data_IF_286127651366
#
_entry.id   IF_286127651366
#
_cell.length_a   1.000
_cell.length_b   1.000
_cell.length_c   1.000
_cell.angle_alpha   90.00
_cell.angle_beta   90.00
_cell.angle_gamma   90.00
#
_symmetry.space_group_name_H-M   'P 1'
#
loop_
_entity.id
_entity.type
_entity.pdbx_description
1 polymer ?
#
# COMPACT_ATOMS: atom_id res chain seq x y z
N UNK A 1 -6.44 -13.36 3.09
CA UNK A 1 -6.02 -12.47 3.18
C UNK A 1 -5.84 -11.31 1.38
N UNK A 2 -7.43 -11.25 0.85
CA UNK A 2 -6.72 -10.86 -0.83
C UNK A 2 -6.89 -9.39 -0.82
N UNK A 3 -5.78 -8.68 -1.13
CA UNK A 3 -5.81 -7.52 -1.64
C UNK A 3 -4.99 -6.91 -2.92
N UNK A 4 -6.00 -6.90 -3.74
CA UNK A 4 -5.89 -6.90 -5.41
C UNK A 4 -5.86 -5.59 -6.13
N UNK A 5 -4.90 -5.10 -6.79
CA UNK A 5 -4.72 -3.11 -7.17
C UNK A 5 -5.05 -3.26 -8.55
N UNK A 6 -5.73 -1.98 -9.29
CA UNK A 6 -5.62 -1.32 -10.29
C UNK A 6 -6.34 0.24 -10.57
N UNK A 7 -6.71 0.39 -11.60
CA UNK A 7 -7.18 1.52 -12.02
C UNK A 7 -8.31 1.83 -12.78
N UNK A 8 -9.62 2.68 -12.39
CA UNK A 8 -10.62 3.10 -13.08
C UNK A 8 -10.04 3.18 -14.41
N UNK A 9 -10.83 2.13 -15.26
CA UNK A 9 -10.87 3.07 -16.76
C UNK A 9 -12.47 2.71 -16.67
N UNK A 10 -12.79 4.07 -17.04
CA UNK A 10 -13.96 4.70 -17.74
C UNK A 10 -14.34 4.01 -19.25
N UNK A 11 -14.92 3.27 -19.17
CA UNK A 11 -15.54 2.25 -20.18
C UNK A 11 -16.54 1.43 -19.79
N UNK A 12 -18.01 1.45 -19.99
CA UNK A 12 -18.99 1.14 -19.72
C UNK A 12 -18.94 -0.28 -20.25
N UNK A 13 -18.85 -1.12 -18.83
CA UNK A 13 -19.37 -3.09 -18.89
C UNK A 13 -19.87 -3.01 -17.50
N UNK A 14 -21.75 -3.82 -18.06
CA UNK A 14 -21.96 -4.01 -17.28
C UNK A 14 -21.49 -5.32 -17.20
N UNK A 15 -20.84 -5.51 -15.43
CA UNK A 15 -20.69 -6.71 -14.56
C UNK A 15 -20.24 -6.53 -13.36
N UNK A 16 -20.51 -6.65 -12.24
CA UNK A 16 -20.50 -7.49 -10.89
C UNK A 16 -18.96 -6.89 -10.58
N UNK A 17 -18.88 -6.27 -9.78
CA UNK A 17 -17.72 -5.18 -9.10
C UNK A 17 -17.14 -6.41 -8.32
N UNK A 18 -15.51 -6.71 -8.30
CA UNK A 18 -14.83 -7.31 -6.92
C UNK A 18 -13.23 -6.39 -7.07
N UNK A 19 -13.49 -6.41 -5.70
CA UNK A 19 -12.08 -6.23 -5.16
C UNK A 19 -11.56 -4.66 -4.78
N UNK A 20 -11.11 -4.54 -3.34
CA UNK A 20 -10.44 -3.78 -2.77
C UNK A 20 -9.05 -3.08 -3.45
N UNK A 21 -9.09 -2.27 -4.01
CA UNK A 21 -8.08 -2.16 -4.91
C UNK A 21 -7.07 -1.00 -4.88
N UNK A 22 -6.03 -1.26 -3.94
CA UNK A 22 -4.61 0.44 -3.70
C UNK A 22 -4.51 1.01 -5.41
N UNK A 23 -4.99 2.89 -5.17
CA UNK A 23 -4.64 3.60 -6.07
C UNK A 23 -3.39 4.44 -5.82
N UNK A 24 -2.92 4.43 -6.64
CA UNK A 24 -1.84 5.11 -6.75
C UNK A 24 -1.64 6.37 -7.85
N UNK A 25 -2.65 7.50 -7.25
CA UNK A 25 -2.38 8.89 -7.45
C UNK A 25 -1.11 9.78 -7.20
N UNK A 26 -0.03 9.27 -7.77
CA UNK A 26 1.31 9.89 -7.85
C UNK A 26 2.08 8.59 -8.83
N UNK A 27 2.06 7.58 -9.19
CA UNK A 27 2.89 6.61 -9.48
C UNK A 27 2.28 5.09 -9.90
N UNK A 28 1.86 4.51 -10.40
CA UNK A 28 1.90 2.99 -10.92
C UNK A 28 3.50 2.68 -11.35
N UNK A 29 3.25 1.45 -11.29
CA UNK A 29 4.64 0.95 -11.89
C UNK A 29 5.04 1.58 -13.50
N UNK A 30 3.67 1.80 -14.41
CA UNK A 30 3.70 2.62 -15.38
C UNK A 30 4.01 4.23 -15.24
N UNK A 31 4.13 4.69 -13.97
CA UNK A 31 4.58 6.52 -14.03
C UNK A 31 5.47 5.89 -12.72
N UNK A 32 6.13 5.53 -11.87
CA UNK A 32 7.63 4.78 -11.17
C UNK A 32 8.76 4.91 -11.85
N UNK A 33 8.90 3.16 -12.91
CA UNK A 33 9.55 3.35 -13.60
C UNK A 33 9.63 4.38 -14.93
N UNK A 34 8.56 5.25 -15.57
CA UNK A 34 8.99 6.05 -16.17
C UNK A 34 9.22 7.32 -15.56
N UNK A 35 9.07 7.90 -14.15
CA UNK A 35 9.38 9.02 -13.83
C UNK A 35 10.94 8.95 -13.47
N UNK A 36 11.27 7.73 -13.04
CA UNK A 36 12.94 7.43 -12.76
C UNK A 36 13.63 6.96 -14.12
N UNK A 37 12.98 6.51 -15.23
CA UNK A 37 13.60 6.63 -16.20
C UNK A 37 13.42 7.79 -17.25
N UNK A 38 12.27 8.78 -17.33
CA UNK A 38 12.45 10.31 -17.60
C UNK A 38 13.62 11.21 -16.99
N UNK A 39 13.48 10.81 -15.56
CA UNK A 39 14.97 11.72 -15.07
C UNK A 39 16.44 10.96 -15.10
N UNK A 40 16.24 10.15 -15.51
CA UNK A 40 17.64 9.50 -16.24
C UNK A 40 17.89 10.15 -17.89
N UNK A 41 16.25 10.31 -18.58
CA UNK A 41 16.15 9.94 -19.88
C UNK A 41 16.45 11.96 -20.40
N UNK A 42 15.93 12.95 -19.48
CA UNK A 42 16.50 13.85 -19.42
C UNK A 42 17.50 14.89 -19.86
N UNK A 43 17.88 15.04 -21.15
CA UNK A 43 18.50 15.46 -21.93
C UNK A 43 17.89 16.65 -21.81
N UNK A 44 17.21 17.09 -21.28
CA UNK A 44 16.78 18.86 -21.07
C UNK A 44 17.51 19.57 -20.02
N UNK A 45 18.47 18.66 -19.31
CA UNK A 45 18.89 19.08 -18.14
C UNK A 45 20.91 19.28 -18.69
N UNK A 46 21.23 18.56 -20.14
CA UNK A 46 22.20 19.00 -20.55
C UNK A 46 23.10 17.20 -20.07
N UNK A 47 22.77 16.65 -19.69
CA UNK A 47 23.71 15.38 -19.65
C UNK A 47 23.72 14.62 -20.90
N UNK A 48 25.21 13.94 -20.33
CA UNK A 48 25.27 12.74 -21.21
C UNK A 48 24.64 11.52 -21.66
N UNK A 49 23.32 11.65 -21.06
CA UNK A 49 22.28 10.39 -21.41
C UNK A 49 23.15 9.07 -20.85
N UNK A 50 23.56 8.97 -20.02
CA UNK A 50 23.89 8.13 -19.34
C UNK A 50 23.54 7.69 -18.17
N UNK A 51 22.84 5.93 -18.28
CA UNK A 51 22.04 5.76 -16.92
C UNK A 51 22.54 5.67 -15.66
N UNK A 52 21.55 6.38 -14.67
CA UNK A 52 22.22 5.54 -12.83
C UNK A 52 21.79 4.47 -12.96
N UNK A 53 22.82 3.64 -13.68
CA UNK A 53 22.87 1.97 -12.45
C UNK A 53 22.19 1.78 -11.23
N UNK A 54 22.89 2.80 -10.47
CA UNK A 54 22.28 2.69 -9.18
C UNK A 54 20.76 2.82 -8.83
N UNK A 55 19.91 3.85 -9.70
CA UNK A 55 18.58 3.62 -9.38
C UNK A 55 17.89 2.64 -10.25
N UNK A 56 18.28 2.35 -11.45
CA UNK A 56 18.06 1.56 -12.17
C UNK A 56 17.77 -0.11 -11.26
N UNK A 57 19.11 -0.39 -10.22
CA UNK A 57 19.29 -1.64 -9.95
C UNK A 57 17.99 -1.48 -8.68
N UNK A 58 17.75 0.09 -7.71
CA UNK A 58 16.81 0.24 -6.93
C UNK A 58 15.71 -0.33 -7.59
N UNK A 59 15.72 0.30 -9.13
CA UNK A 59 14.01 0.12 -8.87
C UNK A 59 13.84 -0.99 -8.90
N UNK A 60 14.51 -2.21 -9.50
CA UNK A 60 14.60 -3.55 -9.95
C UNK A 60 13.85 -4.23 -8.29
N UNK A 61 15.29 -4.14 -7.72
CA UNK A 61 14.62 -4.49 -6.72
C UNK A 61 13.50 -3.98 -6.09
N UNK A 62 12.76 -2.75 -5.78
CA UNK A 62 11.59 -2.45 -5.63
C UNK A 62 10.27 -3.19 -6.14
N UNK A 63 10.50 -3.52 -7.49
CA UNK A 63 9.56 -4.53 -7.94
C UNK A 63 9.47 -5.71 -7.40
N UNK A 64 10.04 -6.32 -6.67
CA UNK A 64 10.13 -7.82 -5.99
C UNK A 64 9.27 -7.18 -4.70
N UNK A 65 9.28 -6.02 -4.02
CA UNK A 65 8.49 -5.72 -2.93
C UNK A 65 6.93 -5.08 -3.40
N UNK A 66 6.80 -4.72 -4.63
CA UNK A 66 5.87 -4.52 -5.49
C UNK A 66 4.88 -5.96 -5.12
N UNK A 67 5.88 -6.80 -5.76
CA UNK A 67 5.13 -8.56 -6.49
C UNK A 67 4.81 -8.85 -4.92
N UNK A 68 5.77 -8.35 -3.89
CA UNK A 68 5.38 -9.20 -2.43
C UNK A 68 4.12 -8.94 -2.03
N UNK A 69 3.72 -7.60 -1.64
CA UNK A 69 2.34 -6.80 -1.41
C UNK A 69 1.60 -7.72 -2.72
N UNK A 70 1.37 -7.88 -4.04
CA UNK A 70 0.45 -7.96 -4.91
C UNK A 70 0.14 -9.66 -4.90
N UNK A 71 1.21 -10.21 -4.86
CA UNK A 71 0.85 -11.67 -4.93
C UNK A 71 1.03 -12.74 -3.45
N UNK A 72 -0.52 -12.33 -3.53
CA UNK A 72 -0.50 -13.11 -2.00
C UNK A 72 -0.87 -14.67 -1.93
N UNK A 73 -0.89 -15.41 -2.78
CA UNK A 73 -1.10 -16.68 -2.71
C UNK A 73 0.59 -17.25 -3.53
N UNK A 74 1.63 -16.68 -3.82
CA UNK A 74 2.33 -16.85 -4.62
C UNK A 74 3.60 -17.89 -3.71
N UNK A 75 4.13 -18.98 -4.27
CA UNK A 75 4.71 -19.87 -3.10
C UNK A 75 6.11 -19.41 -2.63
N UNK A 76 6.69 -18.24 -3.57
CA UNK A 76 7.89 -17.85 -3.44
C UNK A 76 7.65 -16.86 -1.71
N UNK A 77 6.64 -16.16 -2.25
CA UNK A 77 5.94 -15.16 -0.76
C UNK A 77 6.05 -15.88 0.51
N UNK A 78 5.58 -17.63 0.15
CA UNK A 78 5.66 -17.82 1.24
C UNK A 78 6.68 -18.57 2.07
N UNK A 79 7.49 -18.95 1.17
CA UNK A 79 8.90 -19.47 1.77
C UNK A 79 9.66 -17.87 2.20
N UNK A 80 9.54 -16.95 1.39
CA UNK A 80 9.82 -15.84 2.08
C UNK A 80 9.51 -15.35 3.75
N UNK A 81 8.47 -15.54 3.80
CA UNK A 81 7.49 -15.26 5.30
C UNK A 81 7.72 -16.64 6.41
N UNK A 82 8.16 -17.65 5.88
CA UNK A 82 8.46 -18.64 6.83
C UNK A 82 9.89 -18.11 7.22
N UNK A 83 10.70 -17.94 6.35
CA UNK A 83 12.46 -17.92 6.44
C UNK A 83 12.45 -16.32 7.62
N UNK A 84 11.67 -15.21 7.10
CA UNK A 84 11.97 -13.83 7.58
C UNK A 84 10.91 -13.47 8.27
N UNK A 85 10.26 -13.91 8.62
CA UNK A 85 8.76 -13.77 9.33
C UNK A 85 7.65 -12.48 8.60
N UNK A 86 6.63 -12.70 8.91
CA UNK A 86 5.89 -11.54 8.36
C UNK A 86 5.99 -10.54 10.09
N UNK A 87 5.93 -9.33 9.17
CA UNK A 87 5.56 -8.01 10.44
C UNK A 87 4.02 -7.06 10.06
N UNK A 88 4.06 -7.05 8.98
CA UNK A 88 2.65 -7.04 8.41
C UNK A 88 2.35 -7.58 7.03
N UNK A 89 1.15 -7.73 6.58
CA UNK A 89 1.08 -8.47 5.48
C UNK A 89 1.31 -7.69 3.89
N UNK A 90 2.19 -6.80 3.99
CA UNK A 90 3.15 -5.91 3.05
C UNK A 90 4.64 -5.93 3.16
N UNK A 91 4.90 -6.56 4.40
CA UNK A 91 6.29 -6.59 4.81
C UNK A 91 6.85 -7.35 5.68
N UNK A 92 7.75 -7.70 5.35
CA UNK A 92 8.37 -8.92 6.37
C UNK A 92 9.19 -8.08 7.64
N UNK A 93 9.46 -8.75 8.73
CA UNK A 93 10.60 -8.63 9.62
C UNK A 93 11.09 -7.93 9.21
N UNK A 94 12.65 -7.27 10.19
CA UNK A 94 13.45 -6.40 9.59
C UNK A 94 14.96 -7.41 10.09
N UNK A 95 15.16 -7.65 8.97
CA UNK A 95 16.66 -8.90 8.80
C UNK A 95 17.80 -8.60 9.51
N UNK A 96 18.31 -8.47 10.82
CA UNK A 96 19.35 -8.14 11.31
C UNK A 96 20.15 -9.25 11.36
N UNK A 97 20.77 -10.36 10.74
CA UNK A 97 21.58 -11.26 10.78
C UNK A 97 22.66 -10.76 10.22
N UNK A 98 23.66 -10.68 10.91
CA UNK A 98 25.24 -10.42 10.30
C UNK A 98 25.86 -11.28 9.59
N UNK A 99 25.51 -12.30 8.97
CA UNK A 99 26.22 -13.39 8.20
C UNK A 99 24.69 -14.16 6.93
N UNK A 100 24.92 -13.81 6.20
CA UNK A 100 24.08 -14.45 5.22
C UNK A 100 23.62 -13.05 4.19
N UNK A 101 23.98 -12.93 3.15
CA UNK A 101 23.74 -11.17 2.01
C UNK A 101 23.00 -11.92 1.64
N UNK A 102 21.33 -12.24 2.07
CA UNK A 102 20.08 -12.61 1.20
C UNK A 102 19.94 -11.69 0.21
N UNK A 103 19.80 -11.47 -0.82
CA UNK A 103 19.28 -10.60 -1.70
C UNK A 103 17.68 -9.81 -1.15
N UNK A 104 16.97 -10.62 -0.21
CA UNK A 104 15.96 -10.53 0.30
C UNK A 104 15.93 -9.31 1.37
N UNK A 105 17.33 -9.47 2.00
CA UNK A 105 17.84 -8.45 3.08
C UNK A 105 17.70 -6.84 2.11
N UNK A 106 18.39 -6.90 0.98
CA UNK A 106 18.91 -5.86 0.64
C UNK A 106 17.11 -5.42 -0.39
N UNK A 107 16.25 -6.50 -0.52
CA UNK A 107 14.81 -5.84 -1.16
C UNK A 107 14.33 -5.15 -0.20
N UNK A 108 14.23 -5.83 1.30
CA UNK A 108 13.27 -5.18 2.25
C UNK A 108 14.24 -4.33 2.95
N UNK A 109 15.27 -3.88 2.74
CA UNK A 109 15.82 -2.61 3.49
C UNK A 109 15.31 -1.43 2.41
N UNK A 110 14.79 -1.87 1.46
CA UNK A 110 14.31 -0.47 0.71
C UNK A 110 12.79 -0.38 0.63
N UNK A 111 12.22 -1.05 1.44
CA UNK A 111 11.10 -0.90 2.32
C UNK A 111 10.70 0.59 2.84
N UNK A 112 11.62 1.49 3.58
CA UNK A 112 10.72 2.61 4.24
C UNK A 112 10.70 3.61 2.89
N UNK A 113 11.58 4.02 2.21
CA UNK A 113 11.56 4.20 1.01
C UNK A 113 10.19 4.16 0.10
N UNK A 114 10.00 3.14 0.13
CA UNK A 114 8.95 2.64 -1.02
C UNK A 114 7.84 3.37 -0.29
N UNK A 115 7.43 2.41 1.13
CA UNK A 115 6.64 2.92 1.83
C UNK A 115 5.83 4.43 2.21
N UNK A 116 6.92 5.27 2.17
CA UNK A 116 6.99 6.81 2.14
C UNK A 116 6.32 7.64 0.61
N UNK A 117 6.64 6.68 -0.09
CA UNK A 117 5.75 6.98 -1.37
C UNK A 117 4.40 6.28 -1.64
N UNK A 118 4.04 5.15 -0.92
CA UNK A 118 2.88 4.62 -0.86
C UNK A 118 1.87 5.56 -0.58
N UNK A 119 0.83 5.17 -0.75
CA UNK A 119 -1.06 5.44 -0.88
C UNK A 119 -1.88 4.83 -0.72
N UNK A 120 -2.73 4.21 0.43
CA UNK A 120 -3.67 3.47 0.07
C UNK A 120 -4.46 4.03 -0.43
N UNK A 121 -5.65 3.62 -1.44
CA UNK A 121 -6.79 3.95 -2.27
C UNK A 121 -8.04 3.00 -1.61
N UNK A 122 -9.07 2.95 -1.17
CA UNK A 122 -10.25 2.54 -0.83
C UNK A 122 -11.06 2.21 -2.45
N UNK A 123 -11.37 0.53 -2.22
CA UNK A 123 -12.11 0.10 -3.19
C UNK A 123 -13.65 -0.40 -2.71
N UNK A 124 -13.81 -1.75 -2.76
CA UNK A 124 -15.41 -1.43 -1.88
C UNK A 124 -15.06 -1.54 -0.41
N UNK A 125 -14.07 -1.40 0.26
CA UNK A 125 -14.29 -1.12 2.05
C UNK A 125 -14.08 -2.38 2.49
N UNK A 126 -14.57 -3.65 2.22
CA UNK A 126 -14.46 -5.01 3.08
C UNK A 126 -12.71 -5.14 3.80
N UNK A 127 -11.75 -4.97 3.22
CA UNK A 127 -10.68 -4.75 4.11
C UNK A 127 -9.69 -3.81 4.79
N UNK A 128 -10.77 -2.71 4.44
CA UNK A 128 -10.12 -1.40 5.10
C UNK A 128 -10.54 -0.78 6.36
N UNK A 129 -10.00 -0.69 7.29
CA UNK A 129 -10.60 -0.47 8.41
C UNK A 129 -10.89 1.08 8.81
N UNK A 130 -12.19 1.40 9.25
CA UNK A 130 -12.36 2.52 9.19
C UNK A 130 -11.48 3.55 10.15
N UNK A 131 -11.21 2.91 11.25
CA UNK A 131 -10.36 4.03 12.25
C UNK A 131 -8.98 3.77 11.55
N UNK A 132 -8.77 2.09 12.05
CA UNK A 132 -6.80 1.94 11.81
C UNK A 132 -6.13 2.34 10.76
N UNK A 133 -6.87 2.28 9.35
CA UNK A 133 -6.27 2.31 8.27
C UNK A 133 -6.09 3.74 7.63
N UNK A 134 -4.86 3.97 7.20
CA UNK A 134 -4.80 5.62 7.00
C UNK A 134 -4.89 5.52 5.27
N UNK A 135 -7.03 5.77 5.20
CA UNK A 135 -7.32 5.85 3.92
C UNK A 135 -8.28 6.85 3.32
N UNK A 136 -8.06 8.34 4.27
CA UNK A 136 -8.45 9.44 3.58
C UNK A 136 -7.05 10.05 3.32
N UNK A 137 -5.82 10.47 4.68
CA UNK A 137 -5.14 10.68 4.17
C UNK A 137 -3.32 10.15 4.58
N UNK A 138 -2.53 10.43 5.13
CA UNK A 138 -1.05 9.68 5.43
C UNK A 138 -1.35 8.85 6.64
N UNK A 139 -2.34 9.33 7.48
CA UNK A 139 -2.48 9.03 9.23
C UNK A 139 -3.65 8.73 9.50
N UNK A 140 -4.29 7.69 10.06
CA UNK A 140 -4.79 6.93 10.64
C UNK A 140 -5.58 7.93 11.42
N UNK A 141 -7.82 7.48 11.42
CA UNK A 141 -8.22 8.70 12.00
C UNK A 141 -8.27 8.10 12.99
N UNK A 142 -8.21 6.96 13.79
CA UNK A 142 -7.98 7.16 15.42
C UNK A 142 -6.49 8.12 15.33
N UNK A 143 -5.63 8.55 15.14
CA UNK A 143 -4.41 8.86 15.57
C UNK A 143 -4.95 10.58 15.28
N UNK A 144 -5.74 10.97 14.22
CA UNK A 144 -6.42 12.24 14.33
C UNK A 144 -7.73 12.35 15.14
N UNK A 145 -8.25 11.58 15.50
CA UNK A 145 -9.31 11.72 16.72
C UNK A 145 -9.55 11.01 17.85
N UNK A 146 -8.28 10.88 18.57
CA UNK A 146 -8.65 10.14 19.23
C UNK A 146 -9.89 9.48 20.36
N UNK A 147 -10.11 10.80 20.46
CA UNK A 147 -11.48 11.21 21.69
C UNK A 147 -12.71 10.34 21.01
N UNK A 148 -12.68 10.08 18.99
CA UNK A 148 -13.97 9.91 18.82
C UNK A 148 -13.66 8.35 18.51
N UNK A 149 -12.32 8.13 18.63
CA UNK A 149 -12.06 7.03 18.45
C UNK A 149 -12.37 5.81 19.50
N UNK A 150 -12.40 6.49 20.76
CA UNK A 150 -12.44 5.45 22.16
C UNK A 150 -13.72 5.55 22.10
N UNK A 151 -14.64 6.38 22.01
CA UNK A 151 -15.90 6.40 22.31
C UNK A 151 -16.56 5.54 21.43
N UNK A 152 -16.03 5.01 20.11
CA UNK A 152 -16.60 3.89 18.96
C UNK A 152 -16.94 2.75 19.46
N UNK A 153 -18.30 2.02 18.98
CA UNK A 153 -18.93 0.96 19.69
C UNK A 153 -18.19 -0.16 18.83
N UNK A 154 -17.94 0.12 17.97
CA UNK A 154 -17.00 -1.05 16.74
C UNK A 154 -15.45 -0.08 16.25
N UNK A 155 -14.37 -0.51 16.64
CA UNK A 155 -13.29 0.03 16.71
C UNK A 155 -12.46 -0.79 15.41
N UNK A 156 -13.48 -1.92 15.33
CA UNK A 156 -12.73 -3.10 14.16
C UNK A 156 -13.49 -2.78 12.85
N UNK A 157 -14.47 -2.00 12.54
CA UNK A 157 -15.30 -1.96 11.28
C UNK A 157 -14.93 -1.41 10.31
N UNK A 158 -14.52 -2.25 9.23
CA UNK A 158 -14.40 -1.86 8.13
C UNK A 158 -15.56 -0.48 6.86
N UNK A 159 -14.35 -0.20 6.52
CA UNK A 159 -15.63 1.43 5.42
C UNK A 159 -16.96 0.14 5.04
N UNK A 160 -16.96 -1.17 4.34
CA UNK A 160 -18.34 -1.59 3.68
C UNK A 160 -18.96 -1.38 5.16
N UNK A 161 -18.53 -1.75 6.26
CA UNK A 161 -19.22 -2.14 7.42
C UNK A 161 -20.05 -0.19 7.55
N UNK A 162 -19.09 0.76 7.50
CA UNK A 162 -19.65 1.68 8.12
C UNK A 162 -20.28 2.50 6.89
N UNK A 163 -20.63 2.25 5.68
CA UNK A 163 -21.27 2.65 4.46
C UNK A 163 -22.39 2.03 4.87
N UNK A 164 -23.50 3.03 3.77
CA UNK A 164 -24.97 2.14 3.98
C UNK A 164 -25.31 3.16 2.84
N UNK A 165 -26.65 3.03 1.81
CA UNK A 165 -26.90 3.97 0.83
C UNK A 165 -27.38 5.05 1.40
N UNK A 166 -27.97 5.33 2.38
CA UNK A 166 -28.16 6.76 3.43
C UNK A 166 -27.04 7.34 3.99
N UNK A 167 -25.67 6.71 3.56
CA UNK A 167 -24.32 7.63 4.13
C UNK A 167 -23.43 6.62 5.40
N UNK A 168 -22.78 7.61 5.80
CA UNK A 168 -22.02 7.21 6.97
C UNK A 168 -22.75 6.57 8.36
N UNK A 169 -22.72 5.57 8.39
CA UNK A 169 -23.35 4.51 9.81
C UNK A 169 -22.12 4.41 10.49
N UNK A 170 -22.13 5.07 11.81
CA UNK A 170 -21.00 4.86 12.64
C UNK A 170 -21.80 5.30 14.46
N UNK A 171 -21.46 3.60 14.61
CA UNK A 171 -22.02 4.05 15.94
C UNK A 171 -21.17 4.35 17.04
N UNK A 172 -21.71 5.21 18.46
CA UNK A 172 -20.85 5.55 18.95
C UNK A 172 -21.13 5.25 20.58
N UNK A 173 -20.50 5.29 21.88
CA UNK A 173 -21.25 4.70 22.96
C UNK A 173 -22.02 5.54 23.38
N UNK A 174 -21.79 7.24 22.97
CA UNK A 174 -22.03 8.16 23.59
C UNK A 174 -22.43 8.84 22.69
N UNK A 175 -24.12 9.78 22.80
CA UNK A 175 -24.41 10.91 21.83
C UNK A 175 -23.31 11.47 21.97
N UNK A 176 -22.69 12.16 20.96
CA UNK A 176 -21.91 13.30 19.92
C UNK A 176 -22.39 14.85 20.90
N UNK A 177 -23.35 14.96 21.21
CA UNK A 177 -24.13 16.30 21.38
C UNK A 177 -24.30 16.80 23.28
N UNK A 178 -23.66 15.94 23.51
CA UNK A 178 -23.23 16.74 25.53
C UNK A 178 -21.91 17.20 25.63
#
# INVERSE_FOLDING_TARGET
>A
MKRFVYIDDDDLSNNIYCDNRISNRKYTVWNFLPKNLWEQFSRERGGLGIRNLRLQNESLLMKWLWSYIGEERALWKEVIVVKYGEFDPWCTKTVYEPYGVGVWRTIRNLWPQMEANLHLKVGNGNETKFWKDAWVDQTSLKDLFPDLFFICENPEDTLCDCWTEQGWDISFRRMLND
#
